data_IF_429729234094
#
_entry.id   IF_429729234094
#
_cell.length_a   1.000
_cell.length_b   1.000
_cell.length_c   1.000
_cell.angle_alpha   90.00
_cell.angle_beta   90.00
_cell.angle_gamma   90.00
#
_symmetry.space_group_name_H-M   'P 1'
#
loop_
_entity.id
_entity.type
_entity.pdbx_description
1 polymer ?
#
# COMPACT_ATOMS: atom_id res chain seq x y z
N UNK A 1 -11.25 21.13 4.09
CA UNK A 1 -10.77 19.99 3.04
C UNK A 1 -9.56 20.15 2.92
N UNK A 2 -8.66 19.18 3.65
CA UNK A 2 -7.20 18.79 3.59
C UNK A 2 -6.84 17.46 2.75
N UNK A 3 -6.56 17.98 1.46
CA UNK A 3 -6.19 17.01 0.70
C UNK A 3 -4.72 15.89 0.78
N UNK A 4 -4.71 14.82 0.68
CA UNK A 4 -2.69 14.43 0.77
C UNK A 4 -2.43 14.91 -0.72
N UNK A 5 -1.01 14.94 -0.39
CA UNK A 5 -0.29 15.29 -0.92
C UNK A 5 0.50 13.72 -1.76
N UNK A 6 0.58 13.08 -2.46
CA UNK A 6 1.32 12.22 -2.86
C UNK A 6 2.36 12.41 -4.00
N UNK A 7 3.28 11.51 -3.77
CA UNK A 7 4.72 11.86 -4.49
C UNK A 7 5.37 10.76 -4.34
N UNK A 8 5.91 10.39 -5.92
CA UNK A 8 6.06 8.76 -6.34
C UNK A 8 7.03 9.29 -7.77
N UNK A 9 8.18 8.49 -6.95
CA UNK A 9 9.67 8.34 -8.24
C UNK A 9 8.95 7.99 -9.13
N UNK A 10 8.48 7.00 -9.41
CA UNK A 10 8.42 6.35 -10.78
C UNK A 10 6.42 5.98 -10.78
N UNK A 11 6.07 5.62 -12.10
CA UNK A 11 4.60 5.43 -12.14
C UNK A 11 3.71 4.24 -11.99
N UNK A 12 4.80 3.01 -11.65
CA UNK A 12 4.28 2.07 -10.93
C UNK A 12 4.13 2.04 -9.24
N UNK A 13 5.18 3.11 -8.80
CA UNK A 13 4.89 3.39 -7.30
C UNK A 13 3.75 4.42 -7.57
N UNK A 14 3.56 5.20 -8.45
CA UNK A 14 2.67 6.11 -8.48
C UNK A 14 0.62 5.24 -8.26
N UNK A 15 0.73 4.26 -9.15
CA UNK A 15 -0.19 3.77 -9.84
C UNK A 15 -0.83 2.61 -8.43
N UNK A 16 0.16 2.16 -7.82
CA UNK A 16 0.21 1.28 -6.52
C UNK A 16 -0.61 2.32 -5.07
N UNK A 17 0.18 3.00 -5.16
CA UNK A 17 -0.72 4.07 -4.05
C UNK A 17 -1.59 4.59 -4.75
N UNK A 18 -2.03 5.14 -5.81
CA UNK A 18 -3.63 5.47 -6.21
C UNK A 18 -4.26 4.43 -5.94
N UNK A 19 -3.98 3.18 -6.74
CA UNK A 19 -4.85 1.89 -6.08
C UNK A 19 -5.17 2.11 -4.67
N UNK A 20 -4.36 1.91 -3.86
CA UNK A 20 -4.56 2.45 -1.86
C UNK A 20 -5.21 2.79 -1.49
N UNK A 21 -5.16 4.52 -2.35
CA UNK A 21 -5.59 5.32 -1.32
C UNK A 21 -7.13 5.22 -1.81
N UNK A 22 -7.43 5.36 -3.19
CA UNK A 22 -8.74 4.50 -3.79
C UNK A 22 -9.65 3.69 -2.94
N UNK A 23 -8.64 2.33 -2.87
CA UNK A 23 -9.62 1.50 -2.00
C UNK A 23 -9.87 1.98 -0.22
N UNK A 24 -8.77 2.83 -0.19
CA UNK A 24 -9.28 3.05 1.15
C UNK A 24 -10.49 4.41 1.30
N UNK A 25 -10.53 4.75 0.05
CA UNK A 25 -11.31 6.26 0.04
C UNK A 25 -11.19 7.10 0.88
N UNK A 26 -9.63 7.40 0.24
CA UNK A 26 -8.87 8.69 0.94
C UNK A 26 -8.68 9.98 -0.25
N UNK A 27 -8.90 11.20 -0.73
CA UNK A 27 -8.91 12.00 -1.21
C UNK A 27 -6.97 12.71 -1.26
N UNK A 28 -6.36 12.50 -2.73
CA UNK A 28 -5.25 12.72 -3.12
C UNK A 28 -5.25 14.13 -4.19
N UNK A 29 -4.38 14.83 -4.19
CA UNK A 29 -3.12 14.90 -5.09
C UNK A 29 -2.06 14.74 -5.85
N UNK A 30 -1.24 14.36 -7.20
CA UNK A 30 -0.21 13.97 -7.17
C UNK A 30 0.57 15.42 -7.20
N UNK A 31 1.51 15.39 -6.63
CA UNK A 31 3.05 16.36 -6.51
C UNK A 31 3.82 16.29 -7.58
N UNK A 32 5.05 16.41 -8.69
CA UNK A 32 5.75 16.35 -9.58
C UNK A 32 7.06 16.87 -8.98
N UNK A 33 6.87 16.77 -7.47
CA UNK A 33 8.11 17.02 -6.47
C UNK A 33 8.98 16.22 -6.66
N UNK A 34 10.26 16.48 -6.74
CA UNK A 34 11.36 14.90 -6.24
C UNK A 34 11.83 14.37 -4.96
N UNK A 35 11.37 13.29 -4.75
CA UNK A 35 11.16 11.94 -3.75
C UNK A 35 12.45 11.60 -3.35
N UNK A 36 13.84 12.30 -4.12
CA UNK A 36 14.96 11.77 -3.49
C UNK A 36 15.00 9.65 -3.76
N UNK A 37 13.82 9.33 -4.41
CA UNK A 37 13.67 7.59 -4.71
C UNK A 37 12.80 7.18 -3.60
N UNK A 38 12.06 7.63 -3.11
CA UNK A 38 10.88 7.11 -2.04
C UNK A 38 9.57 7.52 -2.33
N UNK A 39 8.52 6.95 -1.97
CA UNK A 39 7.34 7.29 -1.95
C UNK A 39 6.86 8.30 -0.76
N UNK A 40 6.23 9.33 -0.58
CA UNK A 40 6.13 10.46 0.11
C UNK A 40 4.28 10.88 -0.06
N UNK A 41 3.85 10.76 1.01
CA UNK A 41 2.64 10.99 1.82
C UNK A 41 2.32 12.22 2.28
N UNK A 42 1.68 13.16 1.94
CA UNK A 42 2.23 14.41 3.20
C UNK A 42 0.73 15.23 3.26
N UNK A 43 0.53 15.34 4.40
CA UNK A 43 -0.75 16.68 4.65
C UNK A 43 -0.02 18.08 5.91
N UNK A 44 -0.19 18.80 5.16
CA UNK A 44 0.19 19.72 6.02
C UNK A 44 1.38 20.46 6.25
N UNK A 45 2.30 19.84 7.72
CA UNK A 45 3.71 19.60 8.05
C UNK A 45 4.29 17.92 8.20
N UNK A 46 2.94 16.89 8.23
CA UNK A 46 3.45 15.70 8.47
C UNK A 46 3.43 15.26 7.44
N UNK A 47 4.86 14.12 7.40
CA UNK A 47 4.96 13.78 6.12
C UNK A 47 5.19 11.75 6.50
N UNK A 48 4.71 11.35 5.73
CA UNK A 48 4.64 9.69 5.80
C UNK A 48 5.88 9.69 4.65
N UNK A 49 6.80 8.75 4.60
CA UNK A 49 7.76 8.47 3.95
C UNK A 49 8.08 6.50 3.78
N UNK A 50 8.09 5.75 2.68
CA UNK A 50 8.16 5.02 2.47
C UNK A 50 6.86 4.16 2.53
N UNK A 51 6.60 3.32 1.56
CA UNK A 51 5.73 2.49 1.07
C UNK A 51 5.17 1.65 2.19
N UNK A 52 5.61 0.86 3.00
CA UNK A 52 5.22 0.04 4.30
C UNK A 52 4.75 0.90 5.45
N UNK A 53 5.47 2.16 5.50
CA UNK A 53 5.09 3.19 6.60
C UNK A 53 3.41 3.85 5.96
N UNK A 54 3.56 4.14 5.18
CA UNK A 54 2.14 4.37 4.08
C UNK A 54 0.74 3.06 4.41
N UNK A 55 1.51 2.19 3.93
CA UNK A 55 0.54 0.83 3.75
C UNK A 55 0.08 1.04 5.76
N UNK A 56 1.07 0.61 6.04
CA UNK A 56 0.72 0.49 7.92
C UNK A 56 -0.04 1.54 8.59
N UNK A 57 0.29 2.92 8.23
CA UNK A 57 -0.27 3.81 8.74
C UNK A 57 -2.16 4.21 8.10
N UNK A 58 -2.02 3.89 6.99
CA UNK A 58 -3.68 3.67 6.24
C UNK A 58 -4.06 2.61 6.80
N UNK A 59 -3.66 1.70 7.02
CA UNK A 59 -4.86 0.27 7.70
C UNK A 59 -4.61 0.54 9.09
N UNK A 60 -4.00 1.62 9.91
CA UNK A 60 -4.49 1.63 11.31
C UNK A 60 -5.56 3.22 11.34
N UNK A 61 -4.97 3.85 10.72
CA UNK A 61 -5.97 5.09 10.64
C UNK A 61 -7.44 5.51 9.84
N UNK A 62 -7.74 3.47 8.83
CA UNK A 62 -9.02 3.53 8.11
C UNK A 62 -8.40 2.19 8.10
N UNK A 63 -9.18 1.08 8.99
CA UNK A 63 -9.33 -0.26 9.16
C UNK A 63 -10.43 -0.82 8.15
N UNK A 64 -11.14 -0.42 7.90
CA UNK A 64 -12.37 -0.46 6.75
C UNK A 64 -12.35 -0.19 5.27
N UNK A 65 -12.17 -0.05 4.49
CA UNK A 65 -11.46 -1.68 4.03
C UNK A 65 -10.41 -2.42 4.47
N UNK A 66 -10.20 -3.09 4.53
CA UNK A 66 -9.15 -3.60 5.18
C UNK A 66 -8.04 -4.09 4.24
N UNK A 67 -6.76 -3.78 4.40
CA UNK A 67 -5.73 -3.96 3.42
C UNK A 67 -4.99 -5.98 4.09
N UNK A 68 -5.49 -6.57 4.91
CA UNK A 68 -5.17 -7.43 5.12
C UNK A 68 -6.53 -8.20 5.23
N UNK A 69 -7.85 -8.57 4.66
CA UNK A 69 -9.22 -9.23 5.32
C UNK A 69 -9.12 -10.16 5.75
N UNK A 70 -8.42 -11.01 5.54
CA UNK A 70 -7.82 -12.43 5.91
C UNK A 70 -6.88 -12.54 7.25
N UNK A 71 -6.42 -11.72 8.03
CA UNK A 71 -5.76 -10.97 9.12
C UNK A 71 -4.28 -11.42 8.77
N UNK A 72 -3.85 -11.62 7.72
CA UNK A 72 -2.48 -11.76 7.14
C UNK A 72 -1.72 -10.98 6.47
N UNK A 73 -1.19 -10.23 7.25
CA UNK A 73 -0.35 -9.26 7.21
C UNK A 73 1.34 -9.09 6.48
N UNK A 74 1.73 -10.21 6.63
CA UNK A 74 2.97 -10.74 6.49
C UNK A 74 3.22 -11.04 4.72
N UNK A 75 2.20 -12.05 4.48
CA UNK A 75 2.16 -12.30 2.99
C UNK A 75 2.25 -10.99 2.35
N UNK A 76 1.07 -10.15 1.81
CA UNK A 76 1.35 -8.59 1.31
C UNK A 76 2.32 -8.35 1.69
N UNK A 77 2.89 -7.80 2.91
CA UNK A 77 3.72 -7.40 3.32
C UNK A 77 5.09 -7.39 2.61
N UNK A 78 5.09 -8.67 2.70
CA UNK A 78 6.64 -9.45 1.45
C UNK A 78 6.09 -9.39 0.09
N UNK A 79 5.14 -9.41 -0.27
CA UNK A 79 4.69 -8.64 -2.04
C UNK A 79 5.07 -7.37 -2.21
N UNK A 80 4.80 -6.60 -1.30
CA UNK A 80 5.70 -5.39 -1.46
C UNK A 80 7.04 -5.24 -1.95
N UNK A 81 7.80 -6.20 -1.01
CA UNK A 81 9.05 -6.11 -0.84
C UNK A 81 9.48 -6.34 -2.32
N UNK A 82 9.05 -7.87 -2.45
CA UNK A 82 9.28 -8.29 -3.90
C UNK A 82 8.93 -7.99 -5.25
N UNK A 83 8.12 -7.01 -5.06
CA UNK A 83 7.60 -5.82 -6.23
C UNK A 83 8.55 -4.80 -6.68
N UNK A 84 9.03 -4.06 -5.64
CA UNK A 84 10.13 -3.20 -5.32
C UNK A 84 11.59 -3.89 -6.37
N UNK A 85 11.99 -5.15 -5.69
CA UNK A 85 12.72 -5.70 -5.89
C UNK A 85 12.83 -6.02 -7.42
N UNK A 86 11.83 -6.67 -7.82
CA UNK A 86 11.49 -6.90 -9.06
C UNK A 86 11.43 -5.94 -10.20
N UNK A 87 10.74 -4.60 -10.02
CA UNK A 87 11.31 -3.64 -10.77
C UNK A 87 12.33 -3.12 -10.93
N UNK A 88 13.45 -3.24 -9.92
CA UNK A 88 14.75 -3.23 -10.06
C UNK A 88 14.98 -3.84 -11.02
N UNK A 89 14.39 -4.92 -11.76
CA UNK A 89 15.45 -6.01 -12.40
C UNK A 89 14.76 -6.20 -13.62
N UNK A 90 15.70 -6.53 -14.53
CA UNK A 90 15.54 -7.02 -15.96
C UNK A 90 14.75 -8.31 -16.04
N UNK A 91 14.79 -8.79 -15.60
CA UNK A 91 14.16 -10.34 -15.51
C UNK A 91 12.19 -10.50 -16.42
N UNK A 92 12.52 -11.20 -17.19
CA UNK A 92 11.13 -11.70 -17.41
C UNK A 92 10.13 -12.03 -16.72
N UNK A 93 8.97 -10.73 -16.69
CA UNK A 93 8.11 -10.72 -15.05
C UNK A 93 7.09 -12.07 -15.59
N UNK A 94 7.21 -12.62 -16.75
CA UNK A 94 6.08 -13.73 -17.24
C UNK A 94 5.64 -14.62 -16.27
N UNK A 95 6.81 -15.33 -15.12
CA UNK A 95 6.33 -16.32 -14.05
C UNK A 95 5.17 -15.58 -13.11
N UNK A 96 5.11 -14.32 -12.78
CA UNK A 96 4.27 -13.51 -11.71
C UNK A 96 3.30 -13.54 -12.37
N UNK A 97 2.77 -12.78 -13.83
CA UNK A 97 1.89 -12.91 -14.21
C UNK A 97 0.65 -14.10 -14.37
N UNK A 98 2.18 -15.25 -14.74
CA UNK A 98 1.18 -16.71 -14.73
C UNK A 98 0.75 -17.10 -13.55
N UNK A 99 0.98 -17.13 -12.07
CA UNK A 99 0.80 -17.26 -11.27
C UNK A 99 -0.70 -16.10 -10.63
N UNK A 100 -0.90 -15.39 -11.46
CA UNK A 100 -2.09 -14.34 -10.45
C UNK A 100 -3.02 -15.06 -11.74
N UNK A 101 -2.69 -15.52 -13.18
CA UNK A 101 -3.77 -16.02 -14.01
C UNK A 101 -4.40 -16.94 -13.62
N UNK A 102 -2.82 -17.96 -12.99
CA UNK A 102 -3.33 -19.70 -12.66
C UNK A 102 -4.83 -19.38 -11.62
N UNK A 103 -4.18 -18.54 -10.76
CA UNK A 103 -5.45 -17.73 -9.10
C UNK A 103 -6.53 -17.30 -9.95
N UNK A 104 -6.74 -16.71 -11.48
CA UNK A 104 -8.10 -16.24 -11.73
C UNK A 104 -8.94 -17.53 -12.27
N UNK A 105 -7.74 -17.96 -13.04
CA UNK A 105 -8.46 -19.43 -13.92
C UNK A 105 -9.76 -20.36 -12.58
N UNK A 106 -9.07 -20.28 -11.46
CA UNK A 106 -9.45 -21.10 -10.72
C UNK A 106 -11.09 -20.36 -10.12
N UNK A 107 -10.92 -19.57 -10.23
CA UNK A 107 -12.74 -19.02 -10.18
C UNK A 107 -12.60 -18.07 -8.81
N UNK A 108 -11.42 -17.02 -8.15
CA UNK A 108 -11.49 -16.39 -7.37
C UNK A 108 -12.14 -15.31 -7.53
N UNK A 109 -12.18 -14.88 -6.60
CA UNK A 109 -12.87 -12.78 -6.89
C UNK A 109 -11.65 -12.37 -6.53
N UNK A 110 -11.04 -12.53 -5.73
CA UNK A 110 -9.68 -12.15 -5.24
C UNK A 110 -8.69 -12.76 -4.92
N UNK A 111 -7.47 -12.02 -5.03
CA UNK A 111 -5.80 -13.24 -4.77
C UNK A 111 -6.09 -14.03 -3.12
N UNK A 112 -6.43 -13.07 -2.38
CA UNK A 112 -6.37 -13.59 -0.67
C UNK A 112 -7.98 -14.19 -0.19
N UNK A 113 -9.07 -13.84 -0.99
CA UNK A 113 -10.42 -14.22 -1.19
C UNK A 113 -11.73 -13.77 -1.19
N UNK A 114 -12.77 -13.04 -0.68
CA UNK A 114 -13.57 -12.47 -1.54
C UNK A 114 -13.42 -11.19 -1.13
N UNK A 115 -12.58 -10.54 -0.41
CA UNK A 115 -12.38 -8.84 -0.27
C UNK A 115 -11.38 -8.73 -1.09
N UNK A 116 -11.22 -7.14 -1.72
CA UNK A 116 -9.87 -6.69 -2.21
C UNK A 116 -8.74 -6.60 -1.03
N UNK A 117 -7.43 -7.21 -1.47
CA UNK A 117 -6.61 -6.71 -0.52
C UNK A 117 -5.52 -6.16 -1.12
N UNK A 118 -4.16 -5.69 -0.13
CA UNK A 118 -3.30 -5.57 -0.46
C UNK A 118 -2.47 -6.26 -1.47
N UNK A 119 -2.62 -7.56 -1.87
CA UNK A 119 -2.04 -8.41 -2.90
C UNK A 119 -2.58 -8.21 -4.18
N UNK A 120 -3.90 -8.15 -4.12
CA UNK A 120 -4.43 -7.66 -5.54
C UNK A 120 -4.09 -6.16 -5.99
N UNK A 121 -3.84 -5.06 -4.97
CA UNK A 121 -3.38 -3.67 -5.24
C UNK A 121 -1.93 -3.57 -6.03
N UNK A 122 -1.36 -4.60 -4.91
CA UNK A 122 0.07 -4.73 -5.95
C UNK A 122 0.29 -5.51 -6.85
N UNK A 123 -0.17 -6.54 -7.24
CA UNK A 123 -0.10 -7.33 -8.41
C UNK A 123 -1.01 -6.95 -9.48
N UNK A 124 -1.95 -5.73 -9.50
CA UNK A 124 -2.42 -5.15 -10.04
C UNK A 124 -2.10 -4.17 -10.91
N UNK A 125 -1.31 -3.02 -10.08
CA UNK A 125 -0.53 -2.33 -10.56
C UNK A 125 0.82 -2.66 -10.88
N UNK A 126 1.57 -3.77 -10.91
CA UNK A 126 2.39 -4.34 -11.94
C UNK A 126 2.46 -4.69 -12.82
N UNK A 127 0.92 -5.59 -12.93
CA UNK A 127 0.13 -5.49 -14.18
C UNK A 127 -0.18 -4.55 -15.45
N UNK A 128 -0.51 -3.78 -15.06
CA UNK A 128 -1.14 -2.60 -15.80
C UNK A 128 0.73 -1.37 -16.02
N UNK A 129 1.68 -1.85 -15.16
CA UNK A 129 2.89 -1.06 -16.15
C UNK A 129 3.66 -2.33 -16.77
N UNK A 130 2.85 -3.33 -17.01
CA UNK A 130 3.93 -4.53 -18.04
C UNK A 130 2.53 -4.80 -19.12
N UNK A 131 3.07 -5.07 -20.21
CA UNK A 131 3.22 -5.86 -21.28
C UNK A 131 2.78 -6.97 -21.39
N UNK A 132 1.69 -7.45 -20.50
CA UNK A 132 1.32 -9.01 -20.45
C UNK A 132 0.21 -9.23 -21.17
N UNK A 133 -0.14 -10.33 -21.57
CA UNK A 133 -0.72 -11.08 -22.58
C UNK A 133 -2.20 -11.43 -20.85
N UNK A 134 -3.42 -11.26 -20.84
CA UNK A 134 -4.03 -11.10 -19.95
C UNK A 134 -5.29 -12.49 -20.25
N UNK A 135 -5.61 -13.45 -19.80
CA UNK A 135 -6.64 -14.28 -19.96
C UNK A 135 -7.69 -13.37 -19.54
N UNK A 136 -9.28 -14.22 -20.25
CA UNK A 136 -10.47 -13.44 -19.62
C UNK A 136 -10.70 -13.47 -18.12
N UNK A 137 -10.46 -14.46 -17.18
CA UNK A 137 -10.46 -14.45 -15.89
C UNK A 137 -9.47 -13.45 -15.21
N UNK A 138 -8.28 -13.16 -15.51
CA UNK A 138 -7.54 -12.21 -15.28
C UNK A 138 -7.99 -10.76 -15.60
N UNK A 139 -8.69 -10.50 -16.73
CA UNK A 139 -9.02 -9.03 -17.64
C UNK A 139 -10.05 -9.06 -16.38
N UNK A 140 -10.86 -9.52 -15.95
CA UNK A 140 -12.46 -9.38 -15.19
C UNK A 140 -11.63 -9.10 -13.83
N UNK A 141 -11.14 -9.76 -13.42
CA UNK A 141 -10.36 -9.56 -11.96
C UNK A 141 -9.76 -8.33 -11.83
N UNK A 142 -8.68 -7.93 -13.47
CA UNK A 142 -8.39 -6.25 -12.93
C UNK A 142 -9.20 -5.43 -13.19
N UNK A 143 -10.43 -5.74 -14.24
CA UNK A 143 -12.03 -4.84 -14.23
C UNK A 143 -12.06 -4.14 -12.48
N UNK A 144 -12.36 -5.36 -11.79
CA UNK A 144 -12.95 -5.24 -10.54
C UNK A 144 -12.01 -4.48 -9.75
N UNK A 145 -10.62 -4.93 -9.32
CA UNK A 145 -9.60 -4.20 -8.70
C UNK A 145 -9.69 -2.78 -9.29
N UNK A 146 -9.71 -2.31 -10.45
CA UNK A 146 -9.94 -0.83 -11.26
C UNK A 146 -11.05 0.11 -10.71
N UNK A 147 -12.47 -0.94 -10.79
CA UNK A 147 -13.53 -0.26 -10.28
C UNK A 147 -13.57 0.47 -9.13
N UNK A 148 -12.49 -0.04 -8.05
CA UNK A 148 -12.34 0.73 -6.75
C UNK A 148 -11.84 1.63 -7.19
N UNK A 149 -11.13 2.53 -8.51
CA UNK A 149 -11.26 3.94 -8.51
C UNK A 149 -12.49 4.77 -8.84
N UNK A 150 -13.17 4.16 -8.99
CA UNK A 150 -14.65 4.77 -9.92
C UNK A 150 -15.25 4.77 -8.97
N UNK A 151 -15.46 3.93 -7.88
CA UNK A 151 -16.45 3.79 -6.79
C UNK A 151 -15.79 4.45 -5.36
N UNK A 152 -16.65 5.27 -4.86
CA UNK A 152 -16.41 5.88 -3.03
C UNK A 152 -15.99 7.63 -3.61
N UNK A 153 -16.52 8.62 -3.88
CA UNK A 153 -16.80 9.86 -2.99
C UNK A 153 -17.87 9.93 -2.13
N UNK A 154 -17.95 9.37 -1.09
CA UNK A 154 -18.58 9.94 0.17
C UNK A 154 -18.25 9.46 1.66
N UNK A 155 -17.26 10.49 2.18
CA UNK A 155 -16.52 10.54 3.54
C UNK A 155 -15.15 10.53 3.18
N UNK A 156 -14.94 11.94 3.27
CA UNK A 156 -12.84 12.88 3.29
C UNK A 156 -12.72 12.14 4.85
N UNK A 157 -11.45 11.66 4.94
CA UNK A 157 -10.89 11.48 6.71
C UNK A 157 -9.58 12.86 6.55
N UNK A 158 -9.53 13.26 7.28
CA UNK A 158 -8.42 14.17 7.81
C UNK A 158 -7.70 13.54 8.64
N UNK A 159 -6.00 13.45 7.95
CA UNK A 159 -5.04 12.65 8.82
C UNK A 159 -4.21 13.73 9.88
N UNK A 160 -4.24 14.90 9.49
CA UNK A 160 -4.11 15.93 10.70
C UNK A 160 -4.48 15.32 12.20
N UNK A 161 -5.70 14.69 12.27
CA UNK A 161 -6.55 14.67 13.43
C UNK A 161 -5.58 12.72 14.35
N UNK A 162 -5.21 12.25 13.40
CA UNK A 162 -5.21 11.11 13.43
C UNK A 162 -3.46 10.30 13.54
N UNK A 163 -2.72 10.85 12.98
CA UNK A 163 -1.35 11.24 12.78
C UNK A 163 -0.57 11.69 14.11
N UNK A 164 -1.10 12.80 15.19
CA UNK A 164 -1.35 12.89 16.29
C UNK A 164 -1.18 11.84 17.02
N UNK A 165 -2.01 11.21 17.10
CA UNK A 165 -2.17 9.99 18.17
C UNK A 165 -1.07 9.05 17.80
N UNK A 166 -0.90 8.50 16.37
CA UNK A 166 0.13 7.85 15.62
C UNK A 166 1.87 8.01 16.45
N UNK A 167 1.94 9.58 15.82
CA UNK A 167 2.99 9.74 16.57
C UNK A 167 3.13 10.18 18.27
N UNK A 168 2.09 9.87 18.95
CA UNK A 168 2.30 10.00 20.30
C UNK A 168 2.78 8.44 20.94
N UNK A 169 1.41 7.45 20.27
CA UNK A 169 1.90 5.70 20.42
C UNK A 169 3.19 5.62 20.47
N UNK A 170 3.76 5.82 18.90
CA UNK A 170 5.42 5.71 18.88
C UNK A 170 6.07 6.16 19.16
N UNK A 171 6.23 7.10 19.39
CA UNK A 171 6.65 7.91 20.68
C UNK A 171 6.52 7.60 21.86
N UNK A 172 5.46 7.14 22.90
CA UNK A 172 5.43 6.32 23.97
C UNK A 172 6.06 4.78 23.98
N UNK A 173 6.23 4.54 22.66
CA UNK A 173 6.64 2.64 22.46
C UNK A 173 8.05 2.97 22.54
N UNK A 174 8.54 4.31 21.86
CA UNK A 174 10.30 4.58 21.50
C UNK A 174 10.81 4.51 23.31
N UNK A 175 9.60 5.33 24.44
CA UNK A 175 10.52 5.67 26.01
C UNK A 175 10.27 4.64 26.55
N UNK A 176 9.66 3.48 26.58
CA UNK A 176 9.13 2.33 26.91
C UNK A 176 10.66 1.53 26.48
N UNK A 177 10.82 1.17 25.65
CA UNK A 177 12.67 0.55 25.05
C UNK A 177 13.56 1.24 25.42
N UNK A 178 14.13 2.42 25.66
CA UNK A 178 14.51 3.40 26.45
C UNK A 178 15.19 2.65 28.12
N UNK A 179 13.57 2.52 28.82
CA UNK A 179 14.36 2.48 30.16
C UNK A 179 14.49 0.92 30.05
N UNK A 180 15.35 0.73 30.10
CA UNK A 180 16.31 -0.34 30.75
C UNK A 180 17.24 -0.98 30.20
N UNK A 181 18.58 -0.16 30.69
CA UNK A 181 19.98 -0.59 30.77
C UNK A 181 20.83 0.42 31.53
N UNK A 182 20.50 0.54 32.60
CA UNK A 182 20.83 0.81 34.04
C UNK A 182 22.17 0.00 34.93
N UNK A 183 23.44 -0.48 34.19
CA UNK A 183 23.83 -1.66 35.20
C UNK A 183 24.59 -1.08 36.34
N UNK A 184 24.38 -1.13 37.72
CA UNK A 184 25.66 -0.72 38.35
C UNK A 184 25.82 -1.68 38.97
N UNK A 185 27.16 -2.63 38.49
CA UNK A 185 28.19 -3.26 39.36
C UNK A 185 29.32 -3.02 38.90
N UNK A 186 29.67 -1.87 39.48
CA UNK A 186 31.29 -1.64 40.30
C UNK A 186 31.65 -2.21 41.25
N UNK A 187 32.14 -3.19 41.54
CA UNK A 187 33.28 -3.53 42.72
C UNK A 187 34.04 -4.82 42.31
#
# INVERSE_FOLDING_TARGET
MSILTLKAQDQSTATFCQLMLAHKGVDWLVSEEDTQGEICLSQGTIQLVGEEAIILALEYLKPEPSLFPNGNKGMPMALSFWRKKMAESSEDSTAQSGLVMRQMDDGRSFLQGEHLSLADIQAASWILNKSIEKSPMMQAWLNRVLSVLNNELEETIYLEDLLFETIEYLTIEKQEDEVKISSPLSV
#
